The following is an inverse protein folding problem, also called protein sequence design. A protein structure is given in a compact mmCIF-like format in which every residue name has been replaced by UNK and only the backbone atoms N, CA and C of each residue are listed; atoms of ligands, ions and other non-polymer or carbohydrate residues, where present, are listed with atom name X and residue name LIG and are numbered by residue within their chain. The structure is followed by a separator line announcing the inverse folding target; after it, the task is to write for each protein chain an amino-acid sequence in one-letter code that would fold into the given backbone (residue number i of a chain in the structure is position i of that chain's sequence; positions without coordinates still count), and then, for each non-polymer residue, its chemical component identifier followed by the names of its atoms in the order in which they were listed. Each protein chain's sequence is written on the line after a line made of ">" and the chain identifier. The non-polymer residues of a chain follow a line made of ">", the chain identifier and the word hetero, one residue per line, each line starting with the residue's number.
data_IF_010353798643
#
_entry.id   IF_010353798643
#
_cell.length_a   1.000
_cell.length_b   1.000
_cell.length_c   1.000
_cell.angle_alpha   90.00
_cell.angle_beta   90.00
_cell.angle_gamma   90.00
#
_symmetry.space_group_name_H-M   'P 1'
#
loop_
_entity.id
_entity.type
_entity.pdbx_description
1 polymer ?
#
# COMPACT_ATOMS: atom_id res chain seq x y z
N UNK A 1 -3.40 5.04 11.44
CA UNK A 1 -4.70 3.68 10.90
C UNK A 1 -5.66 3.90 11.30
N UNK A 2 -6.00 4.59 9.87
CA UNK A 2 -7.51 4.95 9.62
C UNK A 2 -8.48 3.83 9.34
N UNK A 3 -9.88 3.55 9.90
CA UNK A 3 -10.10 3.14 9.49
C UNK A 3 -11.37 2.93 8.28
N UNK A 4 -11.58 1.82 7.39
CA UNK A 4 -11.99 2.28 5.60
C UNK A 4 -12.86 3.03 6.08
N UNK A 5 -13.97 3.15 6.41
CA UNK A 5 -15.13 4.11 6.37
C UNK A 5 -15.00 5.45 6.91
N UNK A 6 -13.73 5.85 7.79
CA UNK A 6 -13.33 7.21 8.38
C UNK A 6 -12.03 7.91 7.13
N UNK A 7 -11.67 6.76 6.45
CA UNK A 7 -10.62 6.89 4.64
C UNK A 7 -11.62 7.00 4.00
N UNK A 8 -13.04 6.71 3.92
CA UNK A 8 -13.92 7.25 2.76
C UNK A 8 -13.90 8.72 3.12
N UNK A 9 -13.93 9.07 4.18
CA UNK A 9 -14.87 10.53 4.10
C UNK A 9 -13.68 11.15 3.86
N UNK A 10 -12.48 10.94 4.31
CA UNK A 10 -10.73 11.92 4.25
C UNK A 10 -10.64 11.95 3.16
N UNK A 11 -10.97 10.61 2.26
CA UNK A 11 -10.50 10.96 0.40
C UNK A 11 -11.12 12.14 -0.23
N UNK A 12 -12.65 12.19 0.29
CA UNK A 12 -13.55 13.20 0.00
C UNK A 12 -13.12 14.64 0.13
N UNK A 13 -12.66 14.56 0.93
CA UNK A 13 -12.18 16.48 1.98
C UNK A 13 -11.54 17.31 1.15
N UNK A 14 -11.55 18.48 0.53
CA UNK A 14 -10.83 19.14 -0.07
C UNK A 14 -9.25 18.97 0.26
N UNK A 15 -8.78 19.28 1.80
CA UNK A 15 -7.96 19.13 2.55
C UNK A 15 -6.98 17.70 1.89
N UNK A 16 -7.61 16.84 0.97
CA UNK A 16 -6.94 15.63 0.56
C UNK A 16 -5.94 16.38 -0.69
N UNK A 17 -6.48 17.33 -1.49
CA UNK A 17 -5.56 17.77 -2.37
C UNK A 17 -4.44 19.01 -2.31
N UNK A 18 -5.25 19.75 -1.22
CA UNK A 18 -4.31 20.83 -0.17
C UNK A 18 -3.03 20.63 0.34
N UNK A 19 -3.07 19.56 0.48
CA UNK A 19 -2.25 18.51 1.94
C UNK A 19 -2.01 17.35 2.33
N UNK A 20 -2.79 16.65 2.03
CA UNK A 20 -2.72 15.17 2.18
C UNK A 20 -1.92 14.39 0.67
N UNK A 21 -2.29 14.59 -0.35
CA UNK A 21 -2.08 13.95 -1.56
C UNK A 21 -0.61 14.11 -1.42
N UNK A 22 -0.08 15.51 -1.33
CA UNK A 22 1.71 15.61 -2.11
C UNK A 22 2.87 15.51 -0.68
N UNK A 23 2.01 15.55 0.51
CA UNK A 23 3.03 15.67 1.76
C UNK A 23 3.34 15.01 2.58
N UNK A 24 2.22 13.31 2.73
CA UNK A 24 1.75 12.91 3.32
C UNK A 24 2.27 11.21 2.62
N UNK A 25 2.94 10.04 3.31
CA UNK A 25 2.96 8.95 2.57
C UNK A 25 1.50 8.18 3.26
N UNK A 26 0.91 7.27 2.32
CA UNK A 26 -0.07 6.76 2.91
C UNK A 26 0.36 5.17 2.53
N UNK A 27 0.34 4.22 3.79
CA UNK A 27 0.49 3.21 3.85
C UNK A 27 -0.68 3.02 4.28
N UNK A 28 -1.15 1.39 3.06
CA UNK A 28 -2.31 1.01 3.64
C UNK A 28 -2.12 -0.66 3.79
N UNK A 29 -2.73 -0.98 4.99
CA UNK A 29 -2.23 -2.13 6.33
C UNK A 29 -3.06 -3.44 5.23
N UNK A 30 -2.22 -4.01 4.31
CA UNK A 30 -3.52 -4.83 3.77
C UNK A 30 -2.76 -6.48 4.64
N UNK A 31 -1.80 -6.69 5.03
CA UNK A 31 -1.26 -7.93 5.74
C UNK A 31 -2.31 -8.04 7.15
N UNK A 32 -3.34 -8.79 7.31
CA UNK A 32 -3.62 -9.41 8.26
C UNK A 32 -3.03 -10.13 9.30
N UNK A 33 -2.84 -10.55 10.77
CA UNK A 33 -2.60 -11.15 11.53
C UNK A 33 -3.32 -12.31 11.51
N UNK A 34 -2.54 -13.43 10.64
CA UNK A 34 -3.17 -14.88 10.69
C UNK A 34 -4.39 -15.41 12.35
N UNK A 35 -2.78 -15.04 13.25
CA UNK A 35 -3.64 -15.71 14.28
C UNK A 35 -3.52 -14.43 15.76
N UNK A 36 -4.46 -14.73 16.31
CA UNK A 36 -4.45 -13.88 17.51
C UNK A 36 -3.02 -13.57 18.24
N UNK A 37 -2.44 -12.56 18.17
CA UNK A 37 -1.39 -12.01 19.08
C UNK A 37 -2.00 -11.33 20.34
N UNK A 38 -1.97 -11.85 21.73
CA UNK A 38 -3.17 -11.11 22.88
C UNK A 38 -1.68 -10.29 23.38
N UNK A 39 -0.11 -10.52 22.89
CA UNK A 39 0.75 -10.07 23.66
C UNK A 39 1.17 -8.57 23.35
N UNK A 40 1.20 -7.56 24.18
CA UNK A 40 1.84 -6.12 23.72
C UNK A 40 2.66 -6.37 22.60
N UNK A 41 2.95 -5.52 21.36
CA UNK A 41 4.21 -5.35 20.47
C UNK A 41 4.88 -4.83 21.52
N UNK A 42 6.34 -5.47 21.63
CA UNK A 42 7.84 -5.27 21.91
C UNK A 42 8.51 -4.77 21.07
N UNK A 43 8.58 -3.14 20.99
CA UNK A 43 9.34 -2.46 19.95
C UNK A 43 10.38 -1.77 20.79
N UNK A 44 11.27 -2.44 20.55
CA UNK A 44 13.02 -1.46 20.68
C UNK A 44 13.72 -0.75 19.03
N UNK A 45 13.56 0.87 19.55
CA UNK A 45 14.03 1.54 19.05
C UNK A 45 15.40 1.96 18.86
N UNK A 46 16.30 1.42 17.88
CA UNK A 46 17.45 2.42 17.82
C UNK A 46 17.30 3.04 16.45
N UNK A 47 17.92 5.00 16.75
CA UNK A 47 17.29 5.94 15.99
C UNK A 47 18.69 6.33 15.02
N UNK A 48 19.53 5.26 15.16
CA UNK A 48 20.69 5.40 14.18
C UNK A 48 21.36 6.57 14.60
N UNK A 49 22.02 6.95 13.81
CA UNK A 49 22.78 8.38 13.63
C UNK A 49 21.76 9.61 12.73
N UNK A 50 22.64 10.58 13.19
CA UNK A 50 21.95 11.96 12.45
C UNK A 50 22.15 11.97 10.89
N UNK A 51 21.03 12.05 10.61
CA UNK A 51 20.43 11.96 9.17
C UNK A 51 21.42 13.20 7.88
N UNK A 52 22.00 14.28 8.60
CA UNK A 52 22.64 14.97 8.40
C UNK A 52 23.97 15.01 7.82
N UNK A 53 24.46 13.70 8.71
CA UNK A 53 25.49 12.62 8.65
C UNK A 53 25.53 12.06 7.16
N UNK A 54 24.72 11.64 6.88
CA UNK A 54 24.48 11.02 5.70
C UNK A 54 24.66 11.47 4.24
N UNK A 55 25.22 10.99 2.79
CA UNK A 55 25.53 11.61 1.61
C UNK A 55 24.01 11.19 1.24
N UNK A 56 23.68 12.47 0.59
CA UNK A 56 22.33 12.79 -0.03
C UNK A 56 23.14 12.12 -1.86
N UNK A 57 22.20 10.73 -2.13
CA UNK A 57 22.21 9.98 -3.22
C UNK A 57 21.50 11.68 -4.47
N UNK A 58 22.34 10.49 -5.28
CA UNK A 58 21.59 10.97 -6.59
C UNK A 58 20.77 10.04 -7.19
N UNK A 59 19.34 10.20 -7.88
CA UNK A 59 18.31 9.46 -7.72
C UNK A 59 18.48 8.50 -9.14
N UNK A 60 19.66 7.97 -9.41
CA UNK A 60 20.24 7.34 -11.10
C UNK A 60 19.66 5.89 -10.98
N UNK A 61 19.43 5.49 -12.27
CA UNK A 61 19.64 3.91 -12.28
C UNK A 61 18.45 3.05 -11.90
N UNK A 62 17.99 1.86 -12.72
CA UNK A 62 16.80 0.91 -12.88
C UNK A 62 16.05 0.87 -11.31
N UNK A 63 16.73 1.08 -9.90
CA UNK A 63 16.65 1.51 -8.72
C UNK A 63 15.55 2.87 -8.52
N UNK A 64 16.32 3.37 -8.76
CA UNK A 64 16.05 5.13 -8.65
C UNK A 64 14.77 5.23 -9.47
N UNK A 65 14.49 4.64 -10.37
CA UNK A 65 13.05 4.69 -11.47
C UNK A 65 12.43 4.03 -10.75
N UNK A 66 12.61 2.62 -10.68
CA UNK A 66 11.56 2.07 -10.12
C UNK A 66 10.74 2.48 -8.70
N UNK A 67 11.77 3.58 -7.82
CA UNK A 67 11.02 4.18 -6.46
C UNK A 67 10.75 4.99 -7.14
N UNK A 68 10.67 5.90 -8.09
CA UNK A 68 10.15 7.14 -8.83
C UNK A 68 8.43 6.47 -9.29
N UNK A 69 8.41 5.46 -9.91
CA UNK A 69 7.34 5.13 -10.17
C UNK A 69 6.59 4.53 -9.35
N UNK A 70 6.76 4.23 -8.30
CA UNK A 70 6.07 3.75 -7.00
C UNK A 70 5.43 5.13 -6.15
N UNK A 71 6.28 6.02 -6.00
CA UNK A 71 6.18 7.44 -5.74
C UNK A 71 5.42 8.02 -6.58
N UNK A 72 4.84 8.19 -7.81
CA UNK A 72 4.04 9.20 -8.71
C UNK A 72 2.50 8.46 -8.65
N UNK A 73 2.56 7.31 -8.00
CA UNK A 73 1.61 6.71 -7.71
C UNK A 73 0.81 8.00 -6.70
N UNK A 74 1.09 8.47 -5.60
CA UNK A 74 1.18 9.68 -4.91
C UNK A 74 1.63 10.61 -4.83
N UNK A 75 2.45 11.60 -5.26
CA UNK A 75 3.27 12.12 -5.10
C UNK A 75 3.66 13.15 -6.16
N UNK A 76 3.44 14.39 -6.59
CA UNK A 76 4.37 14.82 -7.64
C UNK A 76 5.86 15.08 -7.68
N UNK A 77 5.91 15.42 -8.95
CA UNK A 77 7.33 15.16 -9.53
C UNK A 77 8.53 15.61 -8.48
N UNK A 78 8.46 16.45 -7.99
CA UNK A 78 8.84 17.73 -6.51
C UNK A 78 9.15 16.81 -5.32
N UNK A 79 8.10 16.41 -4.99
CA UNK A 79 8.18 15.81 -4.12
C UNK A 79 8.41 14.21 -4.15
N UNK A 80 8.74 13.53 -4.78
CA UNK A 80 9.44 12.03 -5.58
C UNK A 80 10.44 12.43 -4.84
N UNK A 81 11.17 13.48 -6.08
CA UNK A 81 12.69 13.79 -5.43
C UNK A 81 13.47 13.85 -4.40
N UNK A 82 12.27 14.90 -3.61
CA UNK A 82 13.00 15.04 -2.11
C UNK A 82 12.42 14.31 -1.03
N UNK A 83 11.44 13.34 -1.28
CA UNK A 83 10.76 12.17 -0.25
C UNK A 83 11.44 10.98 -0.81
N UNK A 84 11.91 10.92 -1.78
CA UNK A 84 13.09 9.20 -1.56
C UNK A 84 14.07 9.55 -1.65
N UNK A 85 14.71 10.86 -1.68
CA UNK A 85 16.13 11.02 -1.41
C UNK A 85 16.26 11.17 0.42
N UNK A 86 15.20 11.60 0.88
CA UNK A 86 15.16 11.68 2.56
C UNK A 86 14.94 9.95 3.10
N UNK A 87 14.04 9.66 2.43
CA UNK A 87 13.84 8.02 3.01
C UNK A 87 14.79 7.34 2.59
N UNK A 88 16.04 8.05 1.54
CA UNK A 88 16.93 6.86 1.33
C UNK A 88 18.16 7.33 2.54
N UNK A 89 18.12 8.20 2.34
CA UNK A 89 19.02 8.61 4.02
C UNK A 89 19.19 8.27 4.99
N UNK A 90 17.23 8.40 5.67
CA UNK A 90 16.78 7.83 6.44
C UNK A 90 17.14 6.47 6.92
N UNK A 91 17.19 5.67 5.36
CA UNK A 91 17.46 3.89 5.64
C UNK A 91 18.83 3.83 6.21
N UNK A 92 19.71 4.55 5.63
CA UNK A 92 21.13 4.54 5.55
C UNK A 92 21.65 4.88 7.06
N UNK A 93 20.90 6.19 7.78
CA UNK A 93 20.93 6.44 9.30
C UNK A 93 20.77 5.27 9.85
N UNK A 94 19.27 4.93 10.05
CA UNK A 94 18.80 3.77 10.91
C UNK A 94 19.71 2.56 11.15
N UNK A 95 20.86 2.15 9.82
CA UNK A 95 22.00 0.82 10.10
C UNK A 95 23.20 2.19 10.53
N UNK A 96 23.62 3.28 10.64
CA UNK A 96 24.55 3.58 11.23
C UNK A 96 25.51 4.02 9.96
N UNK A 97 25.34 4.14 8.82
CA UNK A 97 25.87 4.44 7.63
C UNK A 97 25.66 6.13 7.77
N UNK A 98 26.77 6.09 6.73
CA UNK A 98 27.12 7.87 5.93
C UNK A 98 26.88 7.61 4.76
N UNK A 99 26.52 6.79 4.13
CA UNK A 99 26.83 6.62 2.76
C UNK A 99 25.14 5.50 2.16
N UNK A 100 24.78 6.10 1.36
CA UNK A 100 23.08 5.32 0.65
C UNK A 100 23.87 4.23 0.18
N UNK A 101 23.66 2.74 -0.36
CA UNK A 101 23.69 1.62 -1.01
C UNK A 101 22.40 1.58 -1.50
N UNK A 102 23.26 0.35 -2.30
CA UNK A 102 21.85 -0.69 -3.36
C UNK A 102 21.09 -1.33 -2.52
N UNK A 103 21.41 -1.36 -1.19
CA UNK A 103 20.42 -2.19 -0.24
C UNK A 103 19.30 -1.55 0.80
N UNK A 104 19.73 -0.31 0.58
CA UNK A 104 18.57 1.07 0.87
C UNK A 104 17.29 1.19 -0.05
N UNK A 105 17.71 1.25 -1.67
CA UNK A 105 17.01 1.31 -2.46
C UNK A 105 15.78 -0.28 -2.53
N UNK A 106 16.73 -1.06 -2.56
CA UNK A 106 15.69 -2.65 -2.76
C UNK A 106 15.15 -2.91 -1.43
N UNK A 107 15.30 -1.96 0.33
CA UNK A 107 14.49 -1.89 1.22
C UNK A 107 12.89 -1.28 0.89
N UNK A 108 13.39 0.11 0.40
CA UNK A 108 12.41 0.70 0.35
C UNK A 108 11.55 0.72 -0.61
N UNK A 109 12.11 -0.09 -1.68
CA UNK A 109 11.14 -0.39 -2.94
C UNK A 109 10.13 -1.47 -2.55
N UNK A 110 10.63 -2.50 -1.21
CA UNK A 110 9.81 -3.25 -0.85
C UNK A 110 9.06 -2.51 0.54
N UNK A 111 9.28 -1.58 1.00
CA UNK A 111 8.58 -0.88 1.92
C UNK A 111 7.36 -0.38 1.32
N UNK A 112 7.86 0.45 0.25
CA UNK A 112 6.87 1.27 -0.12
C UNK A 112 5.81 0.73 -1.50
N UNK A 113 5.86 -0.49 -1.50
CA UNK A 113 5.54 -1.47 -2.96
C UNK A 113 3.69 -1.52 -2.38
N UNK A 114 3.39 -1.32 -1.37
CA UNK A 114 1.79 -1.12 -1.05
C UNK A 114 1.21 0.57 -1.08
N UNK A 115 2.04 1.42 -1.06
CA UNK A 115 1.40 2.54 -2.11
C UNK A 115 1.02 2.87 -3.43
N UNK A 116 1.46 1.52 -3.94
CA UNK A 116 0.71 1.27 -5.42
C UNK A 116 -0.28 0.98 -5.15
N UNK A 117 -0.97 0.10 -4.19
CA UNK A 117 -2.67 -0.03 -3.69
C UNK A 117 -3.62 1.15 -4.04
N UNK A 118 -2.85 2.22 -3.58
CA UNK A 118 -4.08 3.20 -3.87
C UNK A 118 -4.67 4.00 -5.49
N UNK A 119 -3.49 3.41 -6.62
CA UNK A 119 -4.06 3.54 -8.16
C UNK A 119 -5.15 2.29 -8.20
N UNK A 120 -5.54 1.57 -7.11
CA UNK A 120 -6.38 0.11 -7.51
C UNK A 120 -7.60 0.25 -6.48
N UNK A 121 -7.62 1.27 -5.63
CA UNK A 121 -8.14 1.76 -4.95
C UNK A 121 -9.38 3.02 -4.70
N UNK A 122 -8.56 3.94 -5.19
CA UNK A 122 -9.00 5.21 -5.33
C UNK A 122 -9.00 5.31 -6.83
N UNK A 123 -10.07 6.45 -7.27
CA UNK A 123 -10.60 6.90 -8.45
C UNK A 123 -10.53 8.17 -8.45
N UNK A 124 -10.00 8.73 -9.65
CA UNK A 124 -10.18 10.16 -9.20
C UNK A 124 -10.93 10.70 -10.71
N UNK A 125 -12.02 11.42 -10.44
CA UNK A 125 -12.69 11.56 -11.53
C UNK A 125 -13.26 12.97 -12.12
N UNK A 126 -12.46 13.69 -11.46
CA UNK A 126 -12.09 15.30 -11.54
C UNK A 126 -11.53 15.68 -11.10
N UNK A 127 -10.69 16.76 -11.57
CA UNK A 127 -9.52 17.62 -11.25
C UNK A 127 -8.86 17.56 -10.16
N UNK A 128 -10.15 18.09 -9.30
CA UNK A 128 -10.10 18.56 -7.78
C UNK A 128 -11.05 17.94 -6.91
N UNK A 129 -12.36 17.64 -6.93
CA UNK A 129 -13.92 17.79 -6.53
C UNK A 129 -14.25 16.25 -6.24
N UNK A 130 -13.68 14.92 -6.99
CA UNK A 130 -14.75 14.03 -6.92
C UNK A 130 -13.72 12.92 -6.86
N UNK A 131 -13.16 12.54 -5.96
CA UNK A 131 -12.69 10.96 -5.42
C UNK A 131 -13.65 9.70 -4.65
N UNK A 132 -13.09 8.67 -5.14
CA UNK A 132 -13.79 7.46 -4.17
C UNK A 132 -13.02 6.76 -4.27
N UNK A 133 -13.23 5.61 -2.83
CA UNK A 133 -12.47 4.87 -2.35
C UNK A 133 -13.10 3.76 -2.97
N UNK A 134 -12.70 2.56 -3.41
CA UNK A 134 -13.36 0.82 -4.15
C UNK A 134 -12.94 0.28 -2.47
N UNK A 135 -14.34 0.46 -1.76
CA UNK A 135 -13.91 -0.28 -0.34
C UNK A 135 -14.08 -1.61 -0.61
N UNK A 136 -14.37 -1.96 -1.21
CA UNK A 136 -15.01 -3.49 -1.49
C UNK A 136 -13.01 -4.31 -2.40
N UNK A 137 -13.08 -3.23 -3.49
CA UNK A 137 -11.52 -3.41 -3.88
C UNK A 137 -10.33 -3.48 -2.89
N UNK A 138 -10.17 -3.02 -1.92
CA UNK A 138 -9.61 -2.74 -0.95
C UNK A 138 -9.56 -4.20 0.29
N UNK A 139 -10.61 -4.49 0.69
CA UNK A 139 -10.58 -5.34 0.98
C UNK A 139 -10.71 -7.34 0.44
N UNK A 140 -10.64 -7.16 -1.09
CA UNK A 140 -10.05 -7.94 -1.51
C UNK A 140 -9.11 -8.28 -1.80
N UNK A 141 -8.47 -7.02 -2.11
CA UNK A 141 -6.57 -6.82 -2.25
C UNK A 141 -5.95 -7.38 -0.41
N UNK A 142 -6.65 -6.92 0.41
CA UNK A 142 -6.23 -7.36 2.08
C UNK A 142 -6.35 -8.91 2.10
N UNK A 143 -7.27 -9.59 1.23
CA UNK A 143 -7.40 -10.93 1.37
C UNK A 143 -6.32 -11.43 0.61
N UNK A 144 -6.18 -11.39 -0.31
CA UNK A 144 -5.39 -11.59 -1.07
C UNK A 144 -3.73 -11.60 -0.86
N UNK A 145 -3.56 -10.39 -0.27
CA UNK A 145 -1.84 -9.90 0.82
C UNK A 145 -1.81 -10.75 1.44
N UNK A 146 -2.96 -10.58 2.38
CA UNK A 146 -2.93 -11.54 3.63
C UNK A 146 -2.77 -13.35 3.04
N UNK A 147 -2.94 -14.23 2.30
CA UNK A 147 -3.76 -15.41 2.10
C UNK A 147 -2.60 -15.98 0.73
N UNK A 148 -2.42 -15.48 -0.23
CA UNK A 148 -1.86 -15.31 -1.54
C UNK A 148 -3.52 -15.99 -2.62
N UNK A 149 -3.74 -16.61 -1.89
CA UNK A 149 -5.48 -17.15 -2.51
C UNK A 149 -6.55 -17.26 -1.29
N UNK A 150 -7.80 -17.23 -1.33
CA UNK A 150 -8.40 -16.81 -0.42
C UNK A 150 -9.65 -17.21 -0.88
N UNK A 151 -10.62 -18.10 0.06
CA UNK A 151 -11.78 -18.70 -0.67
C UNK A 151 -12.91 -17.80 0.15
N UNK A 152 -14.10 -17.77 -0.60
CA UNK A 152 -15.40 -17.46 -0.29
C UNK A 152 -15.79 -17.24 0.87
N UNK A 153 -15.39 -18.52 1.52
CA UNK A 153 -16.22 -19.25 2.67
C UNK A 153 -15.21 -17.79 4.12
N UNK A 154 -13.91 -17.88 3.76
CA UNK A 154 -12.75 -16.97 4.12
C UNK A 154 -13.09 -15.53 4.05
N UNK A 155 -13.48 -14.82 3.01
CA UNK A 155 -13.65 -13.59 2.81
C UNK A 155 -15.13 -13.39 3.41
N UNK A 156 -16.08 -14.36 3.29
CA UNK A 156 -17.54 -14.42 4.31
C UNK A 156 -17.29 -14.23 5.47
N UNK A 157 -16.39 -15.11 5.97
CA UNK A 157 -16.02 -15.27 7.87
C UNK A 157 -15.07 -13.52 8.16
N UNK A 158 -14.67 -13.19 7.62
CA UNK A 158 -13.58 -11.71 7.14
C UNK A 158 -13.96 -10.66 7.79
N UNK A 159 -15.48 -10.87 7.09
CA UNK A 159 -16.10 -9.35 6.72
C UNK A 159 -17.15 -9.61 7.62
N UNK A 160 -17.93 -10.69 7.99
CA UNK A 160 -18.73 -11.16 8.79
C UNK A 160 -20.47 -10.47 7.83
N UNK A 161 -20.14 -11.28 6.22
CA UNK A 161 -21.30 -11.41 5.33
C UNK A 161 -21.42 -12.67 5.27
N UNK A 162 -22.61 -12.57 4.47
CA UNK A 162 -23.35 -14.61 3.75
C UNK A 162 -22.55 -14.51 2.27
N UNK A 163 -21.89 -15.57 2.59
CA UNK A 163 -21.31 -16.07 0.52
C UNK A 163 -22.07 -15.61 -0.05
N UNK A 164 -23.39 -15.62 -0.36
CA UNK A 164 -24.30 -15.07 -1.39
C UNK A 164 -23.78 -13.66 -2.05
N UNK A 165 -23.52 -13.03 -0.52
CA UNK A 165 -23.44 -11.39 -1.11
C UNK A 165 -21.89 -11.68 -1.58
N UNK A 166 -21.37 -12.30 -0.50
CA UNK A 166 -19.34 -12.25 -0.86
C UNK A 166 -19.22 -12.61 -2.57
N UNK A 167 -20.34 -13.51 -2.95
CA UNK A 167 -20.23 -13.91 -4.72
C UNK A 167 -20.75 -12.72 -5.36
N UNK A 168 -21.87 -12.42 -4.92
CA UNK A 168 -22.22 -11.23 -5.96
C UNK A 168 -21.64 -9.81 -5.69
N UNK A 169 -20.69 -9.57 -4.89
CA UNK A 169 -19.48 -8.50 -4.55
C UNK A 169 -18.28 -9.04 -5.71
N UNK A 170 -17.56 -10.57 -5.72
CA UNK A 170 -16.53 -10.90 -6.55
C UNK A 170 -16.83 -11.12 -8.14
N UNK A 171 -18.35 -11.45 -8.06
CA UNK A 171 -18.61 -10.97 -9.88
C UNK A 171 -18.92 -9.98 -10.46
N UNK A 172 -18.33 -8.08 -9.54
CA UNK A 172 -18.13 -8.01 -10.14
C UNK A 172 -16.68 -7.52 -10.20
N UNK A 173 -16.08 -8.18 -10.23
CA UNK A 173 -14.17 -7.85 -10.57
C UNK A 173 -13.54 -9.01 -11.09
N UNK A 174 -14.51 -9.89 -11.85
CA UNK A 174 -13.81 -10.91 -12.77
C UNK A 174 -12.83 -10.43 -13.87
N UNK A 175 -12.77 -9.57 -14.00
CA UNK A 175 -11.78 -8.72 -15.05
C UNK A 175 -10.45 -9.40 -14.30
N UNK A 176 -10.36 -8.53 -12.66
CA UNK A 176 -9.29 -8.53 -11.93
C UNK A 176 -8.93 -9.81 -11.28
N UNK A 177 -9.91 -10.55 -10.97
CA UNK A 177 -9.95 -12.08 -10.16
C UNK A 177 -10.99 -13.20 -10.95
N UNK A 178 -10.17 -14.18 -10.79
CA UNK A 178 -10.81 -15.94 -11.73
C UNK A 178 -11.00 -16.58 -10.42
N UNK A 179 -11.83 -17.38 -10.67
CA UNK A 179 -11.94 -18.61 -9.43
C UNK A 179 -11.47 -19.76 -10.28
N UNK A 180 -10.05 -20.10 -9.45
CA UNK A 180 -9.04 -20.96 -9.51
C UNK A 180 -9.30 -22.73 -8.95
N UNK A 181 -10.50 -22.62 -8.28
CA UNK A 181 -10.65 -23.49 -7.26
C UNK A 181 -12.25 -23.74 -7.36
N UNK A 182 -13.21 -24.83 -7.27
CA UNK A 182 -14.48 -24.59 -7.29
C UNK A 182 -14.99 -25.16 -5.82
N UNK A 183 -14.42 -26.29 -5.42
CA UNK A 183 -14.53 -26.91 -3.93
C UNK A 183 -13.27 -26.78 -3.48
N UNK A 184 -13.28 -25.87 -2.16
CA UNK A 184 -13.94 -24.67 -1.85
C UNK A 184 -13.72 -23.55 -3.25
N UNK A 185 -14.79 -22.81 -3.55
CA UNK A 185 -14.43 -21.96 -4.62
C UNK A 185 -13.22 -21.04 -4.13
N UNK A 186 -12.07 -20.60 -4.90
CA UNK A 186 -11.25 -19.71 -4.00
C UNK A 186 -10.77 -18.91 -5.60
N UNK A 187 -10.43 -17.59 -5.06
CA UNK A 187 -10.07 -16.88 -6.14
C UNK A 187 -8.68 -16.41 -6.17
N UNK A 188 -7.62 -15.84 -7.32
CA UNK A 188 -6.74 -15.78 -7.11
C UNK A 188 -6.72 -14.41 -8.26
N UNK A 189 -5.63 -13.39 -8.42
CA UNK A 189 -5.32 -12.56 -9.29
C UNK A 189 -5.45 -12.75 -10.34
N UNK A 190 -5.62 -12.32 -11.87
CA UNK A 190 -5.38 -12.78 -13.21
C UNK A 190 -4.29 -12.02 -13.14
N UNK A 191 -3.47 -12.33 -14.47
CA UNK A 191 -2.24 -11.90 -14.96
C UNK A 191 -1.94 -10.38 -15.09
N UNK A 192 -3.48 -9.52 -15.55
CA UNK A 192 -3.65 -8.44 -15.36
C UNK A 192 -3.59 -7.54 -14.37
N UNK A 193 -3.80 -8.22 -13.15
CA UNK A 193 -3.31 -7.30 -11.51
C UNK A 193 -2.22 -8.02 -11.42
N UNK A 194 -1.52 -8.40 -11.51
CA UNK A 194 -0.40 -8.67 -10.95
C UNK A 194 1.27 -7.76 -11.65
#
# INVERSE_FOLDING_TARGET
>A
NIQPILLKEVVKSSEWEASMMDKSMRYYHLYRPQEPNPMPPKVTLDWGIDTVRVQVPQLIGKLADRLKSIGEVQWGLSRIKEHIADLLVASASLDKRREVTLVDYKLLIKLLAPMRVESLVTDKRELETQRYLASNQLAILTQFVTYGSFTLRQLSRDYHLSQSQCYKIMSRYTKEWEIVSKQPTTYAPTDELR
#
